data_IF_147114034300
#
_entry.id   IF_147114034300
#
_cell.length_a   1.000
_cell.length_b   1.000
_cell.length_c   1.000
_cell.angle_alpha   90.00
_cell.angle_beta   90.00
_cell.angle_gamma   90.00
#
_symmetry.space_group_name_H-M   'P 1'
#
loop_
_entity.id
_entity.type
_entity.pdbx_description
1 polymer ?
#
# COMPACT_ATOMS: atom_id res chain seq x y z
N UNK A 1 18.17 -17.66 -0.09
CA UNK A 1 16.87 -17.38 -1.22
C UNK A 1 15.91 -18.33 -1.58
N UNK A 2 14.71 -18.95 -0.90
CA UNK A 2 14.11 -19.90 -0.64
C UNK A 2 12.83 -19.59 -1.56
N UNK A 3 13.08 -19.70 -2.90
CA UNK A 3 11.93 -19.27 -4.14
C UNK A 3 10.59 -20.30 -3.53
N UNK A 4 9.65 -19.76 -3.42
CA UNK A 4 8.64 -20.67 -2.49
C UNK A 4 8.00 -21.49 -3.84
N UNK A 5 8.39 -22.49 -4.78
CA UNK A 5 7.10 -22.76 -6.24
C UNK A 5 6.17 -23.02 -5.85
N UNK A 6 5.23 -21.82 -6.68
CA UNK A 6 3.93 -21.97 -6.86
C UNK A 6 3.62 -22.55 -7.71
N UNK A 7 3.16 -24.30 -7.56
CA UNK A 7 2.71 -25.53 -8.21
C UNK A 7 1.28 -25.08 -8.95
N UNK A 8 0.44 -24.25 -7.83
CA UNK A 8 -1.45 -24.10 -8.10
C UNK A 8 -1.71 -23.07 -7.27
N UNK A 9 -2.39 -22.13 -7.69
CA UNK A 9 -2.79 -20.80 -6.81
C UNK A 9 -3.41 -20.95 -5.90
N UNK A 10 -3.66 -22.19 -5.49
CA UNK A 10 -4.62 -22.37 -4.20
C UNK A 10 -4.06 -22.45 -2.70
N UNK A 11 -2.17 -22.56 -3.62
CA UNK A 11 -1.19 -23.00 -2.28
C UNK A 11 -0.99 -21.59 -1.59
N UNK A 12 -1.39 -20.38 -2.46
CA UNK A 12 -1.04 -19.10 -2.10
C UNK A 12 -2.11 -18.25 -1.38
N UNK A 13 -3.11 -18.72 -2.18
CA UNK A 13 -4.45 -17.91 -2.46
C UNK A 13 -5.94 -19.01 -2.04
N UNK A 14 -7.04 -18.25 -1.37
CA UNK A 14 -8.23 -18.70 -1.20
C UNK A 14 -9.43 -17.86 -2.32
N UNK A 15 -10.24 -18.30 -2.54
CA UNK A 15 -11.64 -17.61 -3.18
C UNK A 15 -12.11 -16.79 -2.05
N UNK A 16 -12.25 -15.47 -2.47
CA UNK A 16 -12.98 -14.57 -1.50
C UNK A 16 -11.59 -14.26 -0.18
N UNK A 17 -10.52 -14.58 -0.54
CA UNK A 17 -9.12 -13.62 0.31
C UNK A 17 -9.32 -12.08 -0.32
N UNK A 18 -8.90 -11.33 0.85
CA UNK A 18 -9.23 -9.83 0.76
C UNK A 18 -7.64 -9.42 0.98
N UNK A 19 -7.00 -9.16 -0.05
CA UNK A 19 -5.19 -9.45 -0.03
C UNK A 19 -5.07 -7.88 -0.90
N UNK A 20 -3.44 -7.34 -0.57
CA UNK A 20 -2.93 -6.13 -1.11
C UNK A 20 -2.13 -6.93 -1.78
N UNK A 21 -2.48 -6.64 -3.40
CA UNK A 21 -1.04 -6.81 -4.39
C UNK A 21 -0.83 -5.37 -4.51
N UNK A 22 0.53 -5.79 -5.57
CA UNK A 22 1.10 -4.67 -6.50
C UNK A 22 0.44 -4.73 -7.44
N UNK A 23 0.16 -3.22 -8.20
CA UNK A 23 -0.16 -3.09 -9.65
C UNK A 23 1.22 -3.11 -10.38
N UNK A 24 1.77 -4.18 -11.28
CA UNK A 24 3.08 -4.53 -11.93
C UNK A 24 2.92 -3.62 -13.47
N UNK A 25 1.45 -3.72 -14.05
CA UNK A 25 1.53 -3.14 -15.30
C UNK A 25 -0.20 -2.93 -15.54
N UNK A 26 -0.38 -1.94 -16.59
CA UNK A 26 -1.89 -1.68 -17.10
C UNK A 26 -1.71 -1.63 -18.27
N UNK A 27 -2.33 -2.33 -19.01
CA UNK A 27 -2.76 -2.34 -20.47
C UNK A 27 -3.95 -1.84 -20.76
N UNK A 28 -4.42 -0.46 -21.11
CA UNK A 28 -5.45 0.13 -21.69
C UNK A 28 -6.35 -0.59 -22.96
N UNK A 29 -5.33 -0.66 -23.88
CA UNK A 29 -5.54 -1.40 -25.02
C UNK A 29 -6.20 -2.51 -25.17
N UNK A 30 -5.67 -3.46 -24.12
CA UNK A 30 -6.30 -4.92 -24.20
C UNK A 30 -7.25 -5.07 -22.86
N UNK A 31 -7.43 -3.90 -22.09
CA UNK A 31 -7.98 -3.62 -20.98
C UNK A 31 -7.65 -4.92 -19.76
N UNK A 32 -6.33 -4.44 -19.52
CA UNK A 32 -5.54 -5.91 -18.51
C UNK A 32 -5.08 -4.86 -17.32
N UNK A 33 -4.81 -5.45 -16.10
CA UNK A 33 -4.20 -4.77 -15.33
C UNK A 33 -3.48 -6.07 -14.75
N UNK A 34 -2.05 -6.43 -14.76
CA UNK A 34 -1.22 -7.26 -13.50
C UNK A 34 -1.35 -6.77 -12.45
N UNK A 35 -1.21 -7.68 -11.96
CA UNK A 35 -1.23 -8.06 -10.32
C UNK A 35 0.31 -8.15 -9.80
N UNK A 36 0.47 -8.03 -8.85
CA UNK A 36 1.60 -9.13 -8.23
C UNK A 36 1.03 -9.26 -6.81
N UNK A 37 1.46 -10.34 -6.29
CA UNK A 37 1.20 -10.75 -4.32
C UNK A 37 2.33 -10.54 -3.85
N UNK A 38 3.33 -11.27 -4.95
CA UNK A 38 4.92 -11.63 -4.05
C UNK A 38 5.64 -10.35 -3.90
N UNK A 39 5.05 -8.96 -5.53
CA UNK A 39 6.50 -7.59 -4.99
C UNK A 39 5.51 -7.10 -3.92
N UNK A 40 3.91 -7.46 -3.87
CA UNK A 40 3.47 -6.82 -2.61
C UNK A 40 4.09 -6.60 -1.18
N UNK A 41 4.50 -8.37 -0.98
CA UNK A 41 5.28 -8.81 0.32
C UNK A 41 6.82 -8.52 0.70
N UNK A 42 7.13 -8.39 -0.91
CA UNK A 42 8.63 -8.67 -0.90
C UNK A 42 9.47 -7.05 -0.42
N UNK A 43 8.74 -6.07 -0.40
CA UNK A 43 9.14 -4.50 -0.37
C UNK A 43 9.60 -4.39 1.37
N UNK A 44 10.36 -3.50 1.44
CA UNK A 44 11.10 -3.23 2.84
C UNK A 44 10.00 -3.04 3.82
N UNK A 45 10.11 -3.11 4.52
CA UNK A 45 9.83 -3.13 5.66
C UNK A 45 9.57 -2.09 5.87
N UNK A 46 8.27 -1.16 6.30
CA UNK A 46 8.42 0.56 6.63
C UNK A 46 8.24 0.51 7.80
N UNK A 47 8.30 1.80 8.67
CA UNK A 47 7.62 1.60 9.88
C UNK A 47 6.49 2.56 9.79
N UNK A 48 5.66 2.20 10.98
CA UNK A 48 4.28 3.15 10.92
C UNK A 48 4.49 4.52 10.72
N UNK A 49 5.40 5.36 11.21
CA UNK A 49 5.60 7.07 10.99
C UNK A 49 6.42 7.09 9.54
N UNK A 50 7.07 6.04 8.93
CA UNK A 50 7.55 6.34 7.79
C UNK A 50 6.34 6.00 6.73
N UNK A 51 5.66 5.73 6.77
CA UNK A 51 4.41 5.01 5.26
C UNK A 51 4.34 5.94 4.31
N UNK A 52 4.41 5.68 2.97
CA UNK A 52 3.59 6.61 2.24
C UNK A 52 2.25 6.80 2.30
N UNK A 53 1.57 7.32 2.54
CA UNK A 53 -0.14 7.31 2.31
C UNK A 53 -0.60 7.19 0.78
N UNK A 54 0.02 7.94 -0.30
CA UNK A 54 -0.17 7.56 -1.57
C UNK A 54 0.03 6.64 -1.93
N UNK A 55 0.77 5.55 -1.72
CA UNK A 55 1.35 4.14 -2.36
C UNK A 55 -0.24 3.50 -1.64
N UNK A 56 -1.09 3.84 -0.57
CA UNK A 56 -1.99 3.14 -0.13
C UNK A 56 -3.51 3.54 -0.24
N UNK A 57 -3.88 4.36 -1.51
CA UNK A 57 -4.78 5.55 -2.24
C UNK A 57 -4.65 6.59 -1.71
N UNK A 58 -4.14 7.74 -0.80
CA UNK A 58 -4.06 8.96 -0.97
C UNK A 58 -4.02 9.67 -2.18
N UNK A 59 -4.64 9.91 -2.90
CA UNK A 59 -4.10 11.00 -4.09
C UNK A 59 -3.26 12.05 -4.19
N UNK A 60 -1.84 11.60 -4.44
CA UNK A 60 -0.64 12.57 -4.66
C UNK A 60 -1.24 13.40 -5.86
N UNK A 61 -0.69 14.90 -5.35
CA UNK A 61 -0.60 16.07 -6.82
C UNK A 61 0.81 16.35 -6.79
N UNK A 62 1.09 16.27 -7.91
CA UNK A 62 3.00 16.82 -7.81
C UNK A 62 2.31 18.34 -8.93
N UNK A 63 4.01 18.74 -8.51
CA UNK A 63 4.06 20.43 -9.20
C UNK A 63 4.69 19.90 -10.71
N UNK A 64 5.06 20.82 -11.34
CA UNK A 64 5.81 20.36 -12.67
C UNK A 64 7.45 20.09 -12.67
N UNK A 65 7.89 20.29 -11.41
CA UNK A 65 9.43 19.63 -10.94
C UNK A 65 9.09 18.06 -10.38
N UNK A 66 8.04 17.78 -10.11
CA UNK A 66 7.49 16.49 -9.47
C UNK A 66 7.90 16.45 -8.01
N UNK A 67 7.78 17.40 -7.46
CA UNK A 67 7.73 17.62 -5.92
C UNK A 67 6.43 17.50 -5.49
N UNK A 68 5.81 17.00 -4.43
CA UNK A 68 4.63 16.81 -3.57
C UNK A 68 4.12 18.17 -3.05
N UNK A 69 2.97 18.33 -3.94
CA UNK A 69 2.11 19.24 -3.05
C UNK A 69 0.65 18.84 -2.03
N UNK A 70 1.48 19.86 -1.26
CA UNK A 70 0.28 19.64 -0.29
C UNK A 70 -1.00 20.62 -0.73
N UNK A 71 -1.99 19.24 0.22
CA UNK A 71 -3.38 20.13 0.19
C UNK A 71 -3.97 21.79 -0.20
N UNK A 72 -4.64 22.45 -0.44
CA UNK A 72 -4.73 23.77 0.17
C UNK A 72 -5.70 23.90 1.38
N UNK A 73 -4.36 24.92 2.27
CA UNK A 73 -4.67 25.29 3.41
C UNK A 73 -3.79 24.41 4.71
N UNK A 74 -3.40 23.43 4.10
CA UNK A 74 -1.99 22.75 4.73
C UNK A 74 -0.60 23.65 4.29
N UNK A 75 -0.30 24.37 5.81
CA UNK A 75 1.24 24.74 5.61
C UNK A 75 2.14 23.87 6.31
N UNK A 76 3.26 23.23 5.24
CA UNK A 76 4.09 22.15 4.90
C UNK A 76 5.14 22.71 6.38
N UNK A 77 5.78 23.91 6.85
CA UNK A 77 6.64 24.57 7.32
C UNK A 77 6.12 24.13 9.33
N UNK A 78 5.11 24.68 9.18
CA UNK A 78 4.46 24.81 10.45
C UNK A 78 3.57 23.32 11.18
N UNK A 79 3.24 23.16 9.48
CA UNK A 79 2.75 21.58 9.74
C UNK A 79 1.45 21.72 10.44
N UNK A 80 0.82 22.66 9.84
CA UNK A 80 -0.50 23.07 10.43
C UNK A 80 -1.38 23.50 9.02
N UNK A 81 -3.27 23.02 9.71
CA UNK A 81 -3.62 24.22 8.75
C UNK A 81 -4.35 25.17 9.08
N UNK A 82 -4.75 26.04 8.36
CA UNK A 82 -4.96 27.47 7.95
C UNK A 82 -6.52 27.77 8.55
N UNK A 83 -6.92 28.41 9.16
CA UNK A 83 -8.38 28.61 9.65
C UNK A 83 -9.36 28.80 8.47
N UNK A 84 -10.49 28.03 8.54
CA UNK A 84 -11.39 28.13 7.58
C UNK A 84 -11.25 27.18 6.54
N UNK A 85 -10.17 26.10 6.78
CA UNK A 85 -10.06 24.96 5.79
C UNK A 85 -10.56 23.64 6.70
N UNK A 86 -11.07 23.58 7.29
CA UNK A 86 -11.37 22.16 8.25
C UNK A 86 -12.06 21.33 6.84
N UNK A 87 -12.66 21.34 6.51
CA UNK A 87 -13.26 20.38 5.50
C UNK A 87 -12.59 19.85 4.36
N UNK A 88 -11.82 20.43 4.20
CA UNK A 88 -10.50 19.96 3.04
C UNK A 88 -9.36 19.17 4.55
N UNK A 89 -9.05 19.78 5.63
CA UNK A 89 -8.83 18.84 6.86
C UNK A 89 -9.36 17.42 7.07
N UNK A 90 -10.83 17.84 7.17
CA UNK A 90 -11.65 16.48 7.64
C UNK A 90 -11.43 15.37 6.54
N UNK A 91 -11.25 15.83 4.88
CA UNK A 91 -11.14 14.82 4.29
C UNK A 91 -9.75 14.14 3.81
N UNK A 92 -8.75 14.98 4.06
CA UNK A 92 -7.40 14.56 4.21
C UNK A 92 -7.33 13.94 5.59
N UNK A 93 -7.62 14.19 6.59
CA UNK A 93 -7.67 12.97 8.05
C UNK A 93 -8.10 11.86 7.53
N UNK A 94 -9.45 11.42 7.18
CA UNK A 94 -10.22 11.18 6.75
C UNK A 94 -9.50 9.96 5.39
N UNK A 95 -9.12 10.50 3.99
CA UNK A 95 -8.54 9.41 3.52
C UNK A 95 -6.90 9.14 3.86
N UNK A 96 -6.46 9.60 4.91
CA UNK A 96 -5.17 9.51 5.61
C UNK A 96 -5.16 8.10 6.58
N UNK A 97 -6.11 8.18 7.09
CA UNK A 97 -7.15 7.31 7.97
C UNK A 97 -7.07 5.89 7.65
N UNK A 98 -7.76 5.88 5.70
CA UNK A 98 -7.93 4.87 5.18
C UNK A 98 -7.24 4.36 5.15
N UNK A 99 -5.73 5.10 4.24
CA UNK A 99 -4.53 5.05 3.99
C UNK A 99 -4.14 4.18 4.68
N UNK A 100 -3.73 4.59 6.18
CA UNK A 100 -3.48 3.73 7.30
C UNK A 100 -4.01 2.73 7.87
N UNK A 101 -5.07 2.64 8.00
CA UNK A 101 -6.08 1.10 7.83
C UNK A 101 -5.54 0.14 6.60
N UNK A 102 -4.94 0.37 5.76
CA UNK A 102 -4.91 0.10 4.20
C UNK A 102 -3.21 -0.56 4.31
N UNK A 103 -2.20 0.45 4.83
CA UNK A 103 -1.07 0.44 5.39
C UNK A 103 -0.63 -1.08 6.22
N UNK A 104 -1.42 -0.96 7.81
CA UNK A 104 -1.43 -1.79 9.08
C UNK A 104 -2.24 -2.85 8.43
N UNK A 105 -3.39 -3.45 7.59
CA UNK A 105 -3.61 -5.02 7.55
C UNK A 105 -2.45 -5.30 6.02
N UNK A 106 -1.89 -4.40 5.12
CA UNK A 106 -1.05 -5.42 4.31
C UNK A 106 0.58 -5.37 5.22
N UNK A 107 0.95 -4.40 6.04
CA UNK A 107 1.99 -5.14 6.87
C UNK A 107 1.60 -6.78 7.95
N UNK A 108 0.21 -6.67 8.52
CA UNK A 108 -0.15 -8.06 8.67
C UNK A 108 0.03 -9.28 7.63
N UNK A 109 -0.31 -8.95 6.37
CA UNK A 109 -0.67 -9.94 5.43
C UNK A 109 1.12 -10.08 5.13
N UNK A 110 2.04 -9.17 5.11
CA UNK A 110 3.36 -9.50 5.03
C UNK A 110 3.77 -10.18 6.19
N UNK A 111 3.70 -9.94 7.03
CA UNK A 111 3.64 -11.04 8.67
C UNK A 111 3.38 -12.50 9.07
N UNK A 112 1.99 -12.71 7.99
CA UNK A 112 1.66 -13.68 7.69
C UNK A 112 2.34 -14.46 6.77
N UNK A 113 2.46 -13.95 5.51
CA UNK A 113 2.89 -14.55 4.54
C UNK A 113 4.59 -15.06 4.75
N UNK A 114 5.46 -14.12 5.60
CA UNK A 114 6.69 -14.84 6.19
C UNK A 114 6.35 -15.75 7.31
N UNK A 115 5.42 -15.60 8.06
CA UNK A 115 5.27 -16.94 9.09
C UNK A 115 5.16 -18.35 8.41
N UNK A 116 3.93 -17.93 7.40
CA UNK A 116 3.79 -19.31 6.11
C UNK A 116 4.86 -19.66 5.56
N UNK A 117 6.25 -19.05 4.96
CA UNK A 117 6.94 -19.38 4.41
C UNK A 117 8.01 -20.04 5.25
N UNK A 118 8.51 -19.00 7.01
CA UNK A 118 9.12 -20.27 7.96
C UNK A 118 8.09 -21.45 8.35
N UNK A 119 6.92 -21.64 8.36
CA UNK A 119 6.09 -22.72 8.55
C UNK A 119 6.65 -23.75 7.09
N UNK A 120 7.00 -23.70 5.97
CA UNK A 120 6.97 -24.36 4.95
C UNK A 120 8.46 -24.48 4.96
N UNK A 121 9.64 -24.15 4.96
CA UNK A 121 10.58 -24.28 5.22
C UNK A 121 10.86 -25.45 6.57
N UNK A 122 10.31 -25.00 7.54
CA UNK A 122 10.45 -26.10 8.38
C UNK A 122 9.98 -28.13 8.31
N UNK A 123 8.77 -27.98 7.55
CA UNK A 123 7.96 -29.13 6.77
C UNK A 123 9.31 -29.67 5.65
N UNK A 124 9.76 -29.29 5.01
CA UNK A 124 10.68 -29.88 3.88
C UNK A 124 11.88 -30.75 4.59
#
# INVERSE_FOLDING_TARGET
>A
MAERHVEIPEQVVAVDDELFVKIIDIDLERRRISLSLKQANEGQEVEIEAFDPTQYGMSARYDAEGNFIYPEGFDADTQEWKPGFDSQREEWERQYAVAQERFLAHKKQKAEAKVAEEAAAVAE
#
